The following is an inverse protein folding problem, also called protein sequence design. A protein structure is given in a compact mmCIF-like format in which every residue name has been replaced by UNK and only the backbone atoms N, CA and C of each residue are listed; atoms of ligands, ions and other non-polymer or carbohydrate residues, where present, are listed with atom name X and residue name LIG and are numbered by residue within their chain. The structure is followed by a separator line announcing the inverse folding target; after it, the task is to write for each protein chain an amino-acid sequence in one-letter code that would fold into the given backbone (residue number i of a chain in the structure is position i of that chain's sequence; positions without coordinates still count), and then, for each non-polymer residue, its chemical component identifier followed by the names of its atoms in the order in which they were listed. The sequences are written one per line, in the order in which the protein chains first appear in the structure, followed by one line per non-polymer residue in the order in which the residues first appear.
data_IF_497087538534
#
_entry.id   IF_497087538534
#
_cell.length_a   1.000
_cell.length_b   1.000
_cell.length_c   1.000
_cell.angle_alpha   90.00
_cell.angle_beta   90.00
_cell.angle_gamma   90.00
#
_symmetry.space_group_name_H-M   'P 1'
#
loop_
_entity.id
_entity.type
_entity.pdbx_description
1 polymer ?
#
# COMPACT_ATOMS: atom_id res chain seq x y z
N UNK A 1 36.53 -15.10 78.01
CA UNK A 1 37.46 -13.29 78.06
C UNK A 1 36.24 -12.16 77.80
N UNK A 2 35.86 -11.76 79.16
CA UNK A 2 34.36 -11.44 78.92
C UNK A 2 33.90 -10.34 78.36
N UNK A 3 32.54 -9.11 78.27
CA UNK A 3 32.41 -9.19 79.33
C UNK A 3 30.62 -8.44 78.62
N UNK A 4 29.94 -8.79 80.21
CA UNK A 4 28.68 -7.95 80.64
C UNK A 4 27.46 -7.11 79.70
N UNK A 5 26.21 -8.17 80.15
CA UNK A 5 25.07 -7.53 80.15
C UNK A 5 25.16 -6.71 81.63
N UNK A 6 24.18 -5.84 82.25
CA UNK A 6 22.57 -6.01 82.15
C UNK A 6 21.54 -4.99 82.36
N UNK A 7 20.41 -5.27 82.27
CA UNK A 7 19.17 -4.76 82.56
C UNK A 7 19.14 -3.91 83.15
N UNK A 8 17.66 -3.22 82.48
CA UNK A 8 17.03 -2.15 82.86
C UNK A 8 15.61 -2.05 83.01
N UNK A 9 14.68 -2.81 84.30
CA UNK A 9 13.06 -2.75 84.61
C UNK A 9 12.40 -1.80 84.93
N UNK A 10 10.93 -1.33 84.32
CA UNK A 10 10.27 -0.94 85.16
C UNK A 10 9.19 -0.56 84.48
N UNK A 11 8.06 -1.07 84.09
CA UNK A 11 6.90 -0.41 85.17
C UNK A 11 6.10 0.60 83.95
N UNK A 12 5.02 0.47 84.03
CA UNK A 12 3.95 1.60 83.32
C UNK A 12 2.95 1.04 82.54
N UNK A 13 1.75 1.00 83.62
CA UNK A 13 0.70 -0.01 83.20
C UNK A 13 -0.81 0.80 81.72
N UNK A 14 -1.12 -0.30 81.41
CA UNK A 14 -2.66 0.48 80.89
C UNK A 14 -2.73 -0.63 79.74
N UNK A 15 -3.43 -1.59 80.09
CA UNK A 15 -4.67 -2.39 78.84
C UNK A 15 -5.91 -1.26 78.74
N UNK A 16 -6.22 -1.49 77.36
CA UNK A 16 -6.91 -2.86 77.31
C UNK A 16 -7.19 -3.04 75.49
N UNK A 17 -6.86 -4.37 75.37
CA UNK A 17 -7.20 -5.31 73.89
C UNK A 17 -8.12 -5.23 73.65
N UNK A 18 -9.02 -5.65 72.62
CA UNK A 18 -8.72 -5.97 70.95
C UNK A 18 -8.74 -5.10 69.80
N UNK A 19 -8.02 -5.29 68.80
CA UNK A 19 -8.16 -4.76 67.37
C UNK A 19 -7.07 -5.30 66.31
N UNK A 20 -6.55 -5.92 66.32
CA UNK A 20 -4.89 -6.34 65.60
C UNK A 20 -5.80 -7.80 64.67
N UNK A 21 -6.89 -7.47 63.41
CA UNK A 21 -7.05 -8.01 62.72
C UNK A 21 -7.42 -7.37 61.06
N UNK A 22 -6.78 -6.56 61.23
CA UNK A 22 -6.69 -5.43 59.69
C UNK A 22 -5.65 -4.92 59.07
N UNK A 23 -4.59 -5.65 59.41
CA UNK A 23 -3.53 -5.18 58.51
C UNK A 23 -2.55 -5.70 57.38
N UNK A 24 -3.55 -7.14 57.09
CA UNK A 24 -2.52 -7.51 55.85
C UNK A 24 -3.98 -7.40 54.29
N UNK A 25 -4.19 -6.54 54.44
CA UNK A 25 -5.13 -6.16 53.17
C UNK A 25 -5.15 -5.08 52.35
N UNK A 26 -3.81 -4.40 52.50
CA UNK A 26 -3.41 -3.17 51.89
C UNK A 26 -1.96 -3.31 51.15
N UNK A 27 -1.84 -4.39 50.34
CA UNK A 27 0.01 -4.38 49.44
C UNK A 27 -0.32 -4.99 48.41
N UNK A 28 -1.54 -5.09 47.68
CA UNK A 28 -1.70 -6.08 46.96
C UNK A 28 -2.38 -5.35 45.63
N UNK A 29 -2.95 -4.30 46.08
CA UNK A 29 -3.71 -3.26 45.19
C UNK A 29 -3.16 -2.39 44.11
N UNK A 30 -1.62 -2.08 44.50
CA UNK A 30 -1.15 -0.99 43.41
C UNK A 30 -0.14 -1.34 42.32
N UNK A 31 0.18 -3.12 42.48
CA UNK A 31 1.21 -3.36 41.48
C UNK A 31 0.26 -3.64 40.28
N UNK A 32 -0.90 -3.91 40.11
CA UNK A 32 -1.88 -4.89 38.83
C UNK A 32 -2.46 -3.29 38.45
N UNK A 33 -2.48 -2.70 39.24
CA UNK A 33 -2.96 -1.01 38.35
C UNK A 33 -2.03 -0.38 37.57
N UNK A 34 -1.25 -0.30 38.37
CA UNK A 34 0.48 0.16 38.05
C UNK A 34 1.15 -0.79 36.05
N UNK A 35 0.89 -1.62 36.22
CA UNK A 35 1.42 -2.57 35.08
C UNK A 35 -0.34 -2.41 34.16
N UNK A 36 -0.61 -2.43 34.41
CA UNK A 36 -2.35 -2.27 33.37
C UNK A 36 -2.32 -0.79 32.78
N UNK A 37 -1.99 0.46 33.73
CA UNK A 37 -1.57 1.73 33.04
C UNK A 37 -0.01 2.04 32.52
N UNK A 38 0.50 1.06 32.84
CA UNK A 38 1.99 0.84 32.13
C UNK A 38 2.02 0.22 30.79
N UNK A 39 1.63 -0.56 30.26
CA UNK A 39 1.22 -1.17 29.05
C UNK A 39 -0.04 -0.51 27.97
N UNK A 40 -0.88 0.18 29.28
CA UNK A 40 -1.79 1.06 28.04
C UNK A 40 -0.98 2.44 27.77
N UNK A 41 -0.13 2.88 28.71
CA UNK A 41 0.50 3.88 28.24
C UNK A 41 1.47 3.33 27.04
N UNK A 42 1.80 2.38 27.19
CA UNK A 42 2.70 1.78 26.25
C UNK A 42 2.32 1.61 24.78
N UNK A 43 0.79 1.16 25.22
CA UNK A 43 0.00 0.87 23.62
C UNK A 43 -0.16 2.21 23.04
N UNK A 44 -0.58 3.38 23.89
CA UNK A 44 -1.20 4.41 23.65
C UNK A 44 0.04 5.68 22.85
N UNK A 45 1.67 5.35 23.56
CA UNK A 45 2.61 5.46 23.15
C UNK A 45 3.12 4.90 21.51
N UNK A 46 3.09 3.77 21.68
CA UNK A 46 2.76 3.10 20.52
C UNK A 46 2.32 3.55 19.06
N UNK A 47 0.83 3.90 19.74
CA UNK A 47 -0.22 4.60 18.72
C UNK A 47 -0.49 5.64 17.99
N UNK A 48 0.52 6.18 19.20
CA UNK A 48 0.73 8.03 18.77
C UNK A 48 1.81 7.49 17.78
N UNK A 49 3.10 7.16 18.53
CA UNK A 49 4.05 7.24 17.43
C UNK A 49 3.67 6.39 15.75
N UNK A 50 3.14 5.51 15.88
CA UNK A 50 2.35 5.00 14.62
C UNK A 50 1.26 5.74 13.56
N UNK A 51 0.71 7.11 14.37
CA UNK A 51 -0.32 8.47 13.68
C UNK A 51 1.14 9.45 13.70
N UNK A 52 2.03 9.25 13.94
CA UNK A 52 3.34 10.71 13.86
C UNK A 52 3.49 9.57 12.72
N UNK A 53 4.27 8.92 12.26
CA UNK A 53 4.40 7.98 11.39
C UNK A 53 3.62 8.26 9.99
N UNK A 54 2.30 7.76 10.11
CA UNK A 54 0.91 8.40 9.00
C UNK A 54 1.15 9.73 8.80
N UNK A 55 0.75 10.71 9.44
CA UNK A 55 1.05 11.84 9.41
C UNK A 55 2.75 12.16 8.80
N UNK A 56 3.80 11.70 8.75
CA UNK A 56 4.77 11.86 8.36
C UNK A 56 4.89 11.81 6.87
N UNK A 57 4.28 10.39 6.51
CA UNK A 57 3.81 9.94 5.26
C UNK A 57 3.04 10.64 4.33
N UNK A 58 2.21 11.04 4.88
CA UNK A 58 0.93 12.01 4.00
C UNK A 58 1.54 13.07 4.02
N UNK A 59 2.30 13.66 5.08
CA UNK A 59 3.25 15.51 4.46
C UNK A 59 4.51 14.73 3.54
N UNK A 60 5.32 13.46 3.22
CA UNK A 60 5.93 13.33 2.45
C UNK A 60 5.49 12.93 1.44
N UNK A 61 4.04 12.34 1.17
CA UNK A 61 3.53 12.31 0.29
C UNK A 61 3.05 13.44 -0.75
N UNK A 62 2.48 14.33 -0.12
CA UNK A 62 2.26 15.71 -0.74
C UNK A 62 3.24 16.71 -0.82
N UNK A 63 4.47 16.45 -0.52
CA UNK A 63 5.75 17.30 -0.24
C UNK A 63 6.66 16.60 -1.88
N UNK A 64 6.27 15.37 -1.92
CA UNK A 64 6.92 14.77 -3.53
C UNK A 64 6.10 14.85 -4.40
N UNK A 65 4.58 15.14 -4.22
CA UNK A 65 4.01 15.18 -5.72
C UNK A 65 3.76 16.73 -6.06
N UNK A 66 4.28 17.80 -4.95
CA UNK A 66 4.01 19.52 -5.55
C UNK A 66 4.52 19.98 -6.08
N UNK A 67 6.03 19.78 -6.47
CA UNK A 67 6.90 20.75 -6.93
C UNK A 67 7.72 20.39 -8.30
N UNK A 68 8.58 19.64 -8.18
CA UNK A 68 9.74 18.69 -9.70
C UNK A 68 8.17 18.17 -10.53
N UNK A 69 7.26 17.28 -9.83
CA UNK A 69 6.99 16.21 -10.72
C UNK A 69 5.34 16.54 -11.40
N UNK A 70 5.08 17.84 -10.76
CA UNK A 70 3.71 18.55 -11.80
C UNK A 70 4.39 19.34 -13.10
N UNK A 71 5.47 19.50 -13.11
CA UNK A 71 6.10 20.15 -13.92
C UNK A 71 6.48 19.33 -14.91
N UNK A 72 6.74 18.68 -15.14
CA UNK A 72 7.35 17.17 -15.67
C UNK A 72 6.07 16.74 -15.89
N UNK A 73 4.89 16.38 -15.47
CA UNK A 73 3.99 15.93 -15.50
C UNK A 73 3.33 16.76 -16.73
N UNK A 74 2.99 17.91 -16.04
CA UNK A 74 1.75 18.79 -17.63
C UNK A 74 2.75 19.21 -19.07
N UNK A 75 4.02 19.47 -18.64
CA UNK A 75 5.05 18.88 -20.22
C UNK A 75 5.03 17.42 -20.74
N UNK A 76 5.41 16.69 -20.53
CA UNK A 76 5.28 15.18 -20.58
C UNK A 76 3.70 15.18 -21.35
N UNK A 77 2.54 15.44 -20.62
CA UNK A 77 1.55 15.24 -20.94
C UNK A 77 1.20 16.27 -22.43
N UNK A 78 1.34 17.49 -22.30
CA UNK A 78 1.34 18.52 -23.33
C UNK A 78 2.33 17.96 -24.74
N UNK A 79 3.24 17.39 -24.47
CA UNK A 79 4.25 16.81 -25.08
C UNK A 79 3.54 15.21 -26.33
N UNK A 80 2.94 14.24 -25.17
CA UNK A 80 2.25 13.15 -25.87
C UNK A 80 0.41 13.71 -26.38
N UNK A 81 0.42 14.88 -26.31
CA UNK A 81 -0.90 15.35 -26.50
C UNK A 81 -0.76 15.99 -27.73
N UNK A 82 0.73 16.32 -27.80
CA UNK A 82 1.12 16.78 -29.26
C UNK A 82 1.24 16.01 -30.69
N UNK A 83 2.07 15.02 -29.89
CA UNK A 83 2.45 13.75 -30.95
C UNK A 83 1.10 13.03 -30.78
N UNK A 84 0.11 13.17 -30.18
CA UNK A 84 -0.92 12.10 -31.12
C UNK A 84 -1.40 13.53 -31.57
N UNK A 85 -2.08 14.91 -31.50
CA UNK A 85 -2.28 15.11 -32.71
C UNK A 85 -2.29 15.54 -33.91
N UNK A 86 -0.38 15.54 -33.68
CA UNK A 86 0.07 15.31 -34.86
C UNK A 86 -0.07 13.62 -35.90
N UNK A 87 -0.03 12.91 -35.16
CA UNK A 87 -0.10 11.69 -35.50
C UNK A 87 -1.09 11.52 -37.14
N UNK A 88 -0.29 10.78 -37.67
CA UNK A 88 -0.85 10.28 -39.01
C UNK A 88 -1.86 9.07 -39.57
N UNK A 89 -0.79 8.15 -38.42
CA UNK A 89 -1.59 6.71 -38.92
C UNK A 89 -1.75 6.12 -36.81
N UNK A 90 -2.26 5.55 -37.04
CA UNK A 90 -2.38 4.66 -35.60
C UNK A 90 -2.90 3.25 -35.81
N UNK A 91 -1.63 2.37 -35.37
CA UNK A 91 -1.50 1.16 -35.96
C UNK A 91 -1.88 0.34 -34.57
N UNK A 92 -3.04 -0.73 -34.60
CA UNK A 92 -3.08 -1.74 -33.38
C UNK A 92 -2.78 -2.61 -33.16
N UNK A 93 -1.79 -3.05 -32.81
CA UNK A 93 -0.61 -4.02 -32.53
C UNK A 93 -1.03 -5.35 -31.99
N UNK A 94 -1.22 -6.66 -32.53
CA UNK A 94 -1.22 -8.18 -31.72
C UNK A 94 -0.29 -8.45 -31.02
N UNK A 95 -0.35 -9.41 -30.17
CA UNK A 95 0.60 -9.97 -29.34
C UNK A 95 2.07 -10.19 -30.35
N UNK A 96 1.59 -10.67 -31.67
CA UNK A 96 2.80 -11.32 -32.26
C UNK A 96 3.51 -10.32 -32.86
N UNK A 97 2.91 -9.24 -33.13
CA UNK A 97 3.19 -8.16 -33.95
C UNK A 97 4.35 -7.33 -32.76
N UNK A 98 3.67 -7.39 -31.94
CA UNK A 98 4.85 -6.57 -30.87
C UNK A 98 5.97 -7.11 -30.24
N UNK A 99 7.14 -6.69 -30.78
CA UNK A 99 7.97 -7.59 -30.62
C UNK A 99 9.39 -6.31 -30.97
N UNK A 100 11.10 -7.11 -30.14
CA UNK A 100 12.00 -6.30 -30.21
C UNK A 100 12.20 -5.41 -31.83
N UNK A 101 12.00 -6.36 -32.93
CA UNK A 101 11.91 -5.64 -34.10
C UNK A 101 11.89 -4.56 -34.21
N UNK A 102 10.31 -4.44 -34.06
CA UNK A 102 9.40 -3.33 -34.06
C UNK A 102 10.32 -1.74 -33.26
N UNK A 103 10.61 -2.59 -32.22
CA UNK A 103 11.24 -1.41 -31.23
C UNK A 103 12.62 -0.88 -32.12
N UNK A 104 13.20 -1.82 -32.75
CA UNK A 104 14.43 -1.55 -33.65
C UNK A 104 13.66 -0.48 -34.34
N UNK A 105 13.20 -0.67 -35.03
CA UNK A 105 12.11 0.33 -36.33
C UNK A 105 11.78 1.38 -35.90
N UNK A 106 10.93 1.74 -34.79
CA UNK A 106 10.67 2.87 -34.17
C UNK A 106 11.91 3.66 -33.25
N UNK A 107 13.17 2.99 -32.71
CA UNK A 107 14.33 3.63 -32.35
C UNK A 107 14.96 4.09 -33.50
N UNK A 108 15.13 3.75 -34.76
CA UNK A 108 15.82 3.64 -36.00
C UNK A 108 15.02 5.49 -36.31
N UNK A 109 13.43 5.16 -36.65
CA UNK A 109 12.97 6.42 -36.82
C UNK A 109 13.11 7.49 -35.94
N UNK A 110 13.24 7.86 -34.82
CA UNK A 110 13.45 8.85 -33.99
C UNK A 110 15.09 9.20 -34.05
N UNK A 111 15.80 8.52 -34.48
CA UNK A 111 17.33 8.65 -34.62
C UNK A 111 17.58 9.76 -36.07
N UNK A 112 16.99 8.90 -37.40
CA UNK A 112 16.81 9.48 -38.62
C UNK A 112 16.01 10.93 -38.61
N UNK A 113 15.09 11.35 -37.38
CA UNK A 113 14.57 12.56 -37.21
C UNK A 113 14.89 13.01 -36.67
N UNK A 114 15.75 12.90 -35.93
CA UNK A 114 16.86 13.89 -34.92
C UNK A 114 18.17 14.50 -35.62
N UNK A 115 19.03 13.29 -36.61
CA UNK A 115 19.64 13.66 -37.68
C UNK A 115 19.60 14.68 -38.84
N UNK A 116 18.35 14.53 -39.18
CA UNK A 116 17.51 15.26 -40.22
C UNK A 116 17.44 16.65 -39.96
N UNK A 117 16.15 16.56 -38.54
CA UNK A 117 16.17 17.95 -38.21
C UNK A 117 17.57 18.56 -37.29
N UNK A 118 18.56 18.04 -36.94
CA UNK A 118 19.79 18.67 -36.92
C UNK A 118 20.50 19.49 -38.17
N UNK A 119 20.53 18.60 -39.34
CA UNK A 119 20.84 18.43 -40.87
C UNK A 119 20.11 20.12 -41.29
N UNK A 120 18.68 19.79 -41.10
CA UNK A 120 17.76 21.24 -41.17
C UNK A 120 18.47 21.90 -40.41
N UNK A 121 18.57 22.36 -39.36
CA UNK A 121 19.08 23.29 -38.68
C UNK A 121 20.49 24.22 -39.04
N UNK A 122 21.23 23.44 -39.86
CA UNK A 122 22.41 24.11 -40.15
C UNK A 122 22.76 24.81 -41.49
N UNK A 123 21.54 24.48 -42.26
CA UNK A 123 21.47 25.39 -42.99
C UNK A 123 21.20 25.36 -45.07
N UNK A 124 21.06 23.70 -45.31
CA UNK A 124 21.22 23.29 -46.80
C UNK A 124 19.88 23.49 -47.14
N UNK A 125 18.94 24.76 -47.40
CA UNK A 125 18.00 25.10 -47.86
C UNK A 125 17.85 24.38 -49.28
N UNK A 126 18.29 23.61 -49.85
CA UNK A 126 18.81 22.97 -51.08
C UNK A 126 17.75 21.89 -50.98
N UNK A 127 18.27 20.70 -49.82
CA UNK A 127 17.28 19.75 -49.69
C UNK A 127 15.94 19.63 -49.06
N UNK A 128 15.16 21.23 -48.94
CA UNK A 128 14.23 20.96 -48.61
C UNK A 128 12.93 20.31 -49.74
N UNK A 129 13.06 20.04 -51.39
CA UNK A 129 12.46 20.10 -52.09
C UNK A 129 12.06 18.45 -52.15
N UNK A 130 12.49 17.35 -51.76
CA UNK A 130 12.55 16.21 -52.14
C UNK A 130 12.34 15.01 -50.94
N UNK A 131 12.05 15.56 -49.65
CA UNK A 131 11.32 14.34 -48.58
C UNK A 131 10.23 14.80 -48.57
N UNK A 132 10.25 13.37 -48.44
CA UNK A 132 8.59 12.33 -48.14
C UNK A 132 7.56 13.54 -47.25
N UNK A 133 6.65 13.42 -47.19
CA UNK A 133 5.94 13.29 -46.50
C UNK A 133 6.23 12.09 -45.53
N UNK A 134 6.70 12.50 -44.07
CA UNK A 134 6.87 11.64 -43.18
C UNK A 134 5.82 11.05 -42.28
N UNK A 135 5.31 10.07 -42.14
CA UNK A 135 3.93 9.39 -41.49
C UNK A 135 4.84 9.20 -39.74
N UNK A 136 3.76 9.85 -39.61
CA UNK A 136 3.87 10.02 -37.50
C UNK A 136 2.71 8.92 -37.19
N UNK A 137 3.67 8.21 -36.96
CA UNK A 137 2.70 6.31 -36.71
C UNK A 137 2.72 6.59 -35.08
N UNK A 138 1.31 6.11 -34.61
CA UNK A 138 1.60 5.66 -33.41
C UNK A 138 0.86 4.11 -33.10
N UNK A 139 1.71 3.46 -32.17
CA UNK A 139 1.84 2.07 -32.10
C UNK A 139 0.73 2.10 -31.21
N UNK A 140 -0.11 0.99 -30.85
CA UNK A 140 -1.08 0.77 -30.00
C UNK A 140 -1.14 -0.76 -29.36
N UNK A 141 -0.39 -1.11 -28.23
CA UNK A 141 -0.43 -2.17 -27.68
C UNK A 141 -0.97 -2.33 -26.31
N UNK A 142 -2.13 -3.01 -26.53
CA UNK A 142 -3.09 -3.40 -25.61
C UNK A 142 -3.69 -2.06 -24.64
N UNK A 143 -3.02 -1.75 -23.58
CA UNK A 143 -3.47 -0.44 -22.78
C UNK A 143 -1.83 0.62 -22.78
N UNK A 144 -1.10 0.18 -24.05
CA UNK A 144 0.06 1.02 -24.04
C UNK A 144 -0.27 2.04 -25.41
N UNK A 145 0.39 3.44 -25.56
CA UNK A 145 0.78 3.96 -27.07
C UNK A 145 1.90 3.96 -27.03
N UNK A 146 2.93 3.77 -28.08
CA UNK A 146 4.11 4.07 -28.12
C UNK A 146 3.87 5.06 -29.43
N UNK A 147 5.04 6.25 -28.90
CA UNK A 147 4.89 7.20 -30.43
C UNK A 147 6.14 7.75 -30.22
N UNK A 148 6.46 8.47 -31.44
CA UNK A 148 7.75 9.07 -31.80
C UNK A 148 7.84 10.42 -31.22
N UNK A 149 8.91 10.75 -30.45
CA UNK A 149 8.81 12.00 -29.67
C UNK A 149 10.21 12.93 -30.72
N UNK A 150 10.32 14.29 -30.13
CA UNK A 150 11.22 14.79 -30.88
C UNK A 150 12.73 14.68 -29.80
N UNK A 151 13.42 14.89 -31.13
CA UNK A 151 14.58 14.82 -30.52
C UNK A 151 15.27 13.06 -30.26
N UNK A 152 15.33 12.46 -30.96
CA UNK A 152 15.43 10.51 -30.49
C UNK A 152 14.99 10.27 -29.53
N UNK A 153 13.96 10.38 -29.44
CA UNK A 153 12.80 10.30 -27.89
C UNK A 153 12.08 9.29 -28.35
N UNK A 154 11.72 8.00 -27.73
CA UNK A 154 10.38 7.16 -27.72
C UNK A 154 9.77 7.15 -26.73
N UNK A 155 8.13 7.91 -26.55
CA UNK A 155 7.52 8.41 -25.71
C UNK A 155 6.55 7.09 -25.41
N UNK A 156 6.25 6.45 -24.44
CA UNK A 156 5.37 5.30 -24.42
C UNK A 156 4.39 6.26 -23.01
N UNK A 157 2.90 5.99 -23.79
CA UNK A 157 1.72 6.33 -22.37
C UNK A 157 1.04 4.81 -21.93
N UNK A 158 0.95 4.87 -20.92
CA UNK A 158 0.13 3.71 -20.11
C UNK A 158 -1.19 4.22 -19.79
N UNK A 159 -2.23 3.48 -20.34
CA UNK A 159 -3.54 3.80 -20.23
C UNK A 159 -3.71 2.72 -18.82
N UNK A 160 -3.99 3.13 -18.16
CA UNK A 160 -5.20 2.18 -16.82
C UNK A 160 -6.50 2.23 -17.06
N UNK A 161 -6.82 1.13 -16.06
CA UNK A 161 -8.77 1.15 -16.39
C UNK A 161 -8.51 0.20 -14.74
N UNK A 162 -10.03 0.59 -14.59
CA UNK A 162 -10.66 -0.42 -13.62
C UNK A 162 -12.25 -0.26 -13.90
N UNK A 163 -12.17 -2.06 -13.87
CA UNK A 163 -13.25 -2.30 -14.24
C UNK A 163 -13.92 -1.94 -15.83
N UNK A 164 -13.24 -1.60 -16.05
CA UNK A 164 -13.81 -1.07 -17.83
C UNK A 164 -13.46 0.62 -17.94
N UNK A 165 -13.90 1.07 -16.82
CA UNK A 165 -13.51 2.83 -16.75
C UNK A 165 -11.94 3.33 -16.57
N UNK A 166 -12.02 4.27 -17.23
CA UNK A 166 -10.07 4.69 -17.92
C UNK A 166 -10.13 5.14 -16.48
N UNK A 167 -8.99 5.43 -16.06
CA UNK A 167 -8.06 5.93 -14.68
C UNK A 167 -7.12 7.01 -14.94
N UNK A 168 -5.93 7.16 -13.99
CA UNK A 168 -4.82 7.77 -14.75
C UNK A 168 -3.96 7.62 -16.20
N UNK A 169 -3.46 8.15 -16.86
CA UNK A 169 -2.59 7.97 -17.91
C UNK A 169 -0.95 8.55 -17.33
N UNK A 170 -0.46 7.72 -17.30
CA UNK A 170 0.95 7.69 -17.23
C UNK A 170 1.99 7.70 -18.35
N UNK A 171 2.95 8.07 -18.32
CA UNK A 171 4.44 8.72 -19.55
C UNK A 171 5.46 8.10 -18.69
N UNK A 172 6.68 7.40 -19.82
CA UNK A 172 7.68 7.63 -20.03
C UNK A 172 8.60 7.33 -21.26
N UNK A 173 9.61 8.19 -21.27
CA UNK A 173 10.31 8.46 -22.48
C UNK A 173 11.80 8.07 -22.20
N UNK A 174 11.64 7.16 -23.01
CA UNK A 174 13.00 6.03 -23.92
C UNK A 174 13.81 7.34 -24.66
N UNK A 175 15.42 7.38 -24.37
CA UNK A 175 16.33 7.65 -25.10
C UNK A 175 17.94 7.32 -24.98
N UNK A 176 18.21 7.30 -25.98
CA UNK A 176 19.25 6.65 -26.76
C UNK A 176 20.41 7.58 -27.61
N UNK A 177 21.67 7.92 -26.90
CA UNK A 177 22.39 8.76 -27.52
C UNK A 177 22.59 8.57 -29.21
N UNK A 178 22.83 7.05 -29.40
CA UNK A 178 23.14 6.53 -30.55
C UNK A 178 22.47 5.48 -30.87
N UNK A 179 22.18 4.60 -31.96
CA UNK A 179 21.63 3.49 -32.23
C UNK A 179 22.33 2.29 -31.63
N UNK A 180 23.58 2.63 -31.17
CA UNK A 180 24.64 1.34 -30.61
C UNK A 180 24.50 1.65 -29.25
N UNK A 181 24.11 2.80 -28.83
CA UNK A 181 24.17 2.83 -27.34
C UNK A 181 22.64 2.10 -26.31
N UNK A 182 23.04 1.72 -25.26
CA UNK A 182 21.86 1.21 -24.06
C UNK A 182 20.89 2.91 -24.59
N UNK A 183 19.75 1.73 -24.01
CA UNK A 183 18.43 2.85 -23.92
C UNK A 183 18.09 3.16 -22.57
N UNK A 184 17.64 4.67 -21.75
CA UNK A 184 17.31 4.71 -20.85
C UNK A 184 16.57 5.61 -20.38
N UNK A 185 15.32 5.43 -19.14
CA UNK A 185 14.70 6.76 -18.80
C UNK A 185 15.07 7.98 -18.64
N UNK A 186 14.49 8.58 -19.48
CA UNK A 186 14.88 10.50 -19.41
C UNK A 186 13.91 10.70 -18.52
N UNK A 187 13.18 10.78 -18.38
CA UNK A 187 11.71 11.23 -18.22
C UNK A 187 10.79 10.16 -17.67
N UNK A 188 9.58 10.61 -16.67
CA UNK A 188 8.60 9.88 -16.87
C UNK A 188 7.59 10.37 -15.43
N UNK A 189 6.33 10.18 -15.21
CA UNK A 189 5.52 10.41 -14.42
C UNK A 189 4.69 9.18 -13.57
N UNK A 190 5.60 8.30 -13.36
CA UNK A 190 5.61 7.33 -13.02
C UNK A 190 5.68 7.44 -11.26
N UNK A 191 5.02 6.46 -10.30
CA UNK A 191 4.90 7.33 -9.21
C UNK A 191 6.62 6.83 -8.54
N UNK A 192 7.04 7.74 -7.77
CA UNK A 192 8.58 7.81 -7.33
C UNK A 192 8.30 6.07 -6.42
N UNK A 193 7.46 5.74 -5.80
CA UNK A 193 7.57 4.16 -4.81
C UNK A 193 7.46 3.11 -5.60
N UNK A 194 7.43 3.06 -7.04
CA UNK A 194 7.45 2.12 -7.46
C UNK A 194 8.59 1.96 -8.57
N UNK A 195 9.44 0.88 -8.79
CA UNK A 195 10.81 0.18 -8.86
C UNK A 195 11.11 0.48 -10.03
N UNK A 196 10.96 1.86 -10.69
CA UNK A 196 11.37 2.14 -12.27
C UNK A 196 12.50 1.63 -12.49
N UNK A 197 13.46 2.27 -11.62
CA UNK A 197 14.58 2.21 -11.58
C UNK A 197 15.12 0.56 -11.55
N UNK A 198 14.68 -0.25 -10.83
CA UNK A 198 14.85 -1.47 -10.78
C UNK A 198 14.94 -2.53 -12.04
N UNK A 199 13.80 -2.42 -12.40
CA UNK A 199 12.95 -2.67 -13.83
C UNK A 199 13.86 -2.16 -14.82
N UNK A 200 14.28 -0.79 -14.96
CA UNK A 200 15.38 -0.06 -15.98
C UNK A 200 16.47 -1.22 -16.26
N UNK A 201 16.78 -1.29 -14.71
CA UNK A 201 18.26 -1.79 -14.67
C UNK A 201 18.51 -4.02 -15.26
N UNK A 202 17.22 -4.00 -14.86
CA UNK A 202 16.62 -5.54 -15.14
C UNK A 202 16.50 -5.65 -16.52
N UNK A 203 15.39 -4.69 -17.35
CA UNK A 203 15.17 -5.25 -18.34
C UNK A 203 15.41 -4.28 -19.57
N UNK A 204 15.57 -2.98 -19.65
CA UNK A 204 15.90 -1.97 -20.31
C UNK A 204 17.18 -2.84 -21.47
N UNK A 205 17.92 -2.96 -20.75
CA UNK A 205 19.83 -3.40 -21.64
C UNK A 205 19.01 -4.51 -22.54
N UNK A 206 18.62 -5.28 -21.60
CA UNK A 206 17.95 -6.95 -22.48
C UNK A 206 17.14 -7.15 -23.17
N UNK A 207 16.19 -6.37 -23.20
CA UNK A 207 14.92 -6.32 -23.87
C UNK A 207 13.98 -5.47 -23.45
N UNK A 208 14.03 -3.99 -24.38
CA UNK A 208 13.19 -3.31 -24.20
C UNK A 208 11.37 -3.59 -24.51
N UNK A 209 10.95 -4.69 -24.75
CA UNK A 209 9.59 -4.45 -24.83
C UNK A 209 9.12 -5.38 -23.55
N UNK A 210 9.85 -6.33 -23.00
CA UNK A 210 9.72 -6.72 -21.94
C UNK A 210 10.01 -5.38 -20.55
N UNK A 211 10.22 -4.76 -20.71
CA UNK A 211 10.79 -3.12 -19.91
C UNK A 211 9.32 -2.57 -19.87
N UNK A 212 8.67 -2.35 -21.07
CA UNK A 212 7.68 -1.37 -21.27
C UNK A 212 6.30 -2.26 -20.88
N UNK A 213 6.52 -3.50 -20.93
CA UNK A 213 5.35 -4.61 -20.60
C UNK A 213 5.06 -4.48 -18.96
N UNK A 214 6.50 -4.78 -18.38
CA UNK A 214 6.49 -4.99 -16.88
C UNK A 214 5.96 -3.47 -16.37
N UNK A 215 6.58 -2.64 -16.60
CA UNK A 215 6.45 -0.91 -16.35
C UNK A 215 4.98 -0.93 -16.49
N UNK A 216 4.08 -1.57 -17.64
CA UNK A 216 1.96 -1.42 -17.63
C UNK A 216 1.70 -2.17 -16.80
N UNK A 217 2.57 -3.53 -15.94
CA UNK A 217 1.57 -4.06 -15.25
C UNK A 217 2.10 -3.85 -13.89
N UNK A 218 3.11 -3.26 -13.31
CA UNK A 218 3.36 -2.43 -12.52
C UNK A 218 1.77 -1.66 -12.29
N UNK A 219 1.91 -0.60 -13.40
CA UNK A 219 1.24 1.13 -13.30
C UNK A 219 -0.07 0.07 -12.98
N UNK A 220 -0.92 -1.06 -13.69
CA UNK A 220 -2.17 -1.45 -13.52
C UNK A 220 -2.31 -2.07 -12.59
N UNK A 221 -1.32 -3.00 -11.66
CA UNK A 221 -1.64 -3.58 -11.15
C UNK A 221 -1.94 -2.57 -9.45
N UNK A 222 -1.27 -1.41 -9.47
CA UNK A 222 -1.15 0.07 -8.41
C UNK A 222 -2.61 0.47 -8.44
N UNK A 223 -2.94 0.57 -9.49
CA UNK A 223 -4.23 0.98 -10.08
C UNK A 223 -5.53 0.42 -9.57
N UNK A 224 -5.33 -1.11 -9.71
CA UNK A 224 -6.08 -2.06 -9.32
C UNK A 224 -6.37 -2.28 -7.69
N UNK A 225 -5.34 -2.43 -7.23
CA UNK A 225 -5.20 -2.29 -5.75
C UNK A 225 -5.67 -1.33 -5.42
N UNK A 226 -5.65 -0.03 -5.55
CA UNK A 226 -5.57 1.65 -4.96
C UNK A 226 -7.46 1.41 -5.35
N UNK A 227 -8.31 1.20 -6.35
CA UNK A 227 -9.24 1.59 -6.76
C UNK A 227 -10.19 0.24 -6.26
N UNK A 228 -9.98 -0.94 -5.91
CA UNK A 228 -10.32 -1.66 -5.22
C UNK A 228 -10.35 -1.07 -3.24
N UNK A 229 -9.82 -0.65 -2.77
CA UNK A 229 -9.88 -0.06 -1.30
C UNK A 229 -10.81 1.68 -1.55
N UNK A 230 -10.17 2.15 -2.63
CA UNK A 230 -11.53 3.15 -2.78
C UNK A 230 -13.01 2.44 -2.85
N UNK A 231 -13.40 1.45 -3.75
CA UNK A 231 -14.39 1.00 -3.83
C UNK A 231 -14.81 0.35 -2.33
N UNK A 232 -14.26 0.28 -1.72
CA UNK A 232 -14.47 -0.59 -0.36
C UNK A 232 -14.95 0.01 1.09
N UNK A 233 -14.21 1.68 1.15
CA UNK A 233 -14.33 3.27 1.28
C UNK A 233 -16.07 2.91 0.96
N UNK A 234 -16.41 3.32 -0.19
CA UNK A 234 -17.41 4.05 -0.88
C UNK A 234 -18.28 3.15 -0.36
N UNK A 235 -18.41 1.93 -0.68
CA UNK A 235 -19.74 0.95 -0.40
C UNK A 235 -19.93 1.00 1.36
N UNK A 236 -18.78 0.27 1.58
CA UNK A 236 -18.85 -0.04 3.10
C UNK A 236 -18.47 0.41 4.17
N UNK A 237 -17.83 1.84 3.93
CA UNK A 237 -17.25 2.59 4.57
C UNK A 237 -17.56 2.86 6.13
N UNK A 238 -19.21 2.82 6.58
CA UNK A 238 -19.49 2.55 7.99
C UNK A 238 -19.31 1.66 8.42
N UNK A 239 -18.81 0.58 7.61
CA UNK A 239 -18.36 -0.51 8.28
C UNK A 239 -17.10 -0.70 8.65
N UNK A 240 -16.18 -0.19 8.10
CA UNK A 240 -15.06 0.08 7.75
C UNK A 240 -14.33 1.32 8.87
N UNK A 241 -13.54 0.79 9.61
CA UNK A 241 -12.85 1.67 11.21
C UNK A 241 -11.35 2.56 10.51
N UNK A 242 -10.00 1.62 11.18
CA UNK A 242 -9.08 2.11 11.07
C UNK A 242 -8.56 1.48 9.85
N UNK A 243 -7.99 2.23 9.01
CA UNK A 243 -8.00 1.50 7.41
C UNK A 243 -6.74 2.62 7.28
N UNK A 244 -5.35 1.66 6.97
CA UNK A 244 -4.04 1.69 6.49
C UNK A 244 -4.00 1.53 5.57
N UNK A 245 -3.19 2.20 4.01
CA UNK A 245 -2.38 1.69 2.74
C UNK A 245 -1.20 2.50 2.83
N UNK A 246 -0.27 1.28 2.87
CA UNK A 246 1.14 2.34 2.03
C UNK A 246 0.78 2.52 0.58
N UNK A 247 2.00 3.47 0.12
CA UNK A 247 1.95 3.72 -0.91
C UNK A 247 1.80 3.29 -2.10
N UNK A 248 2.45 1.91 -2.77
CA UNK A 248 2.43 1.23 -3.68
C UNK A 248 1.15 0.23 -3.44
N UNK A 249 -0.07 0.26 -2.40
CA UNK A 249 -1.24 -0.73 -2.12
C UNK A 249 -0.59 -2.06 -1.35
N UNK A 250 0.87 -2.49 -1.51
CA UNK A 250 1.77 -3.63 -1.61
C UNK A 250 1.22 -3.90 0.33
N UNK A 251 0.60 -3.20 1.22
CA UNK A 251 0.24 -3.39 2.35
C UNK A 251 -0.91 -2.60 2.87
N UNK A 252 -1.87 -3.03 2.90
CA UNK A 252 -3.33 -2.77 3.39
C UNK A 252 -3.42 -3.43 4.84
N UNK A 253 -3.71 -2.58 5.91
CA UNK A 253 -4.82 -3.15 6.72
C UNK A 253 -5.27 -1.98 7.60
N UNK A 254 -6.92 -2.43 8.09
CA UNK A 254 -7.97 -2.63 8.13
C UNK A 254 -8.95 -3.27 9.31
N UNK A 255 -9.69 -2.63 10.19
CA UNK A 255 -10.27 -3.15 10.79
C UNK A 255 -12.20 -3.15 10.49
N UNK A 256 -13.16 -4.22 10.63
CA UNK A 256 -14.51 -4.30 10.64
C UNK A 256 -14.85 -4.11 12.09
N UNK A 257 -15.89 -3.03 11.98
CA UNK A 257 -16.60 -2.21 13.11
C UNK A 257 -17.63 -2.68 13.22
N UNK A 258 -18.58 -3.58 12.34
CA UNK A 258 -20.12 -3.96 12.72
C UNK A 258 -20.21 -5.57 13.96
N UNK A 259 -19.30 -5.31 14.17
CA UNK A 259 -19.15 -6.66 15.22
C UNK A 259 -19.10 -6.27 16.52
N UNK A 260 -19.53 -7.12 17.80
CA UNK A 260 -19.55 -7.31 19.29
C UNK A 260 -17.70 -7.56 18.94
N UNK A 261 -17.23 -7.97 18.13
CA UNK A 261 -15.42 -8.05 18.01
C UNK A 261 -15.03 -7.47 17.05
N UNK A 262 -13.77 -6.59 17.74
CA UNK A 262 -12.88 -5.97 16.43
C UNK A 262 -12.15 -7.14 15.83
N UNK A 263 -12.69 -7.07 14.64
CA UNK A 263 -12.02 -7.59 13.32
C UNK A 263 -10.95 -7.40 12.37
N UNK A 264 -9.67 -7.59 12.83
CA UNK A 264 -8.38 -7.11 11.72
C UNK A 264 -7.86 -7.83 10.99
N UNK A 265 -8.17 -6.90 9.35
CA UNK A 265 -7.77 -7.85 8.60
C UNK A 265 -6.12 -6.90 7.85
N UNK A 266 -5.45 -7.90 7.52
CA UNK A 266 -3.75 -7.42 6.92
C UNK A 266 -3.81 -8.24 6.06
N UNK A 267 -3.54 -7.64 4.99
CA UNK A 267 -3.15 -7.87 3.32
C UNK A 267 -1.39 -7.69 3.14
N UNK A 268 -1.13 -7.80 2.43
CA UNK A 268 0.28 -8.51 2.23
C UNK A 268 0.56 -8.66 0.86
N UNK A 269 1.28 -8.24 -0.26
CA UNK A 269 1.32 -8.36 -1.99
C UNK A 269 3.02 -8.03 -1.84
N UNK A 270 3.48 -9.49 -1.77
CA UNK A 270 4.89 -9.74 -1.86
C UNK A 270 5.30 -9.06 -3.24
N UNK A 271 4.74 -9.45 -4.56
CA UNK A 271 5.17 -8.66 -5.87
C UNK A 271 3.82 -7.51 -6.52
N UNK A 272 4.73 -6.87 -6.97
CA UNK A 272 3.66 -5.77 -6.89
C UNK A 272 3.25 -5.70 -8.67
N UNK A 273 3.14 -6.80 -9.02
CA UNK A 273 2.39 -6.51 -10.41
C UNK A 273 1.22 -7.49 -9.96
N UNK A 274 1.03 -8.12 -9.08
CA UNK A 274 -0.34 -8.89 -8.48
C UNK A 274 -1.65 -8.03 -8.11
N UNK A 275 -2.37 -8.49 -8.55
CA UNK A 275 -3.96 -8.13 -8.10
C UNK A 275 -4.22 -8.58 -6.56
N UNK A 276 -3.85 -9.42 -6.74
CA UNK A 276 -4.26 -10.65 -4.93
C UNK A 276 -3.34 -10.88 -3.93
N UNK A 277 -3.36 -10.59 -2.80
CA UNK A 277 -2.37 -10.54 -2.10
C UNK A 277 -1.76 -11.78 -1.55
N UNK A 278 -0.31 -12.01 -1.08
CA UNK A 278 0.39 -12.95 -1.13
C UNK A 278 0.11 -13.59 0.25
N UNK A 279 0.08 -12.48 0.89
CA UNK A 279 -0.11 -13.26 2.54
C UNK A 279 -1.19 -12.38 3.28
N UNK A 280 -2.03 -13.05 3.96
CA UNK A 280 -3.41 -12.41 4.36
C UNK A 280 -3.83 -13.54 5.62
N UNK A 281 -4.10 -12.00 6.73
CA UNK A 281 -4.23 -12.61 8.07
C UNK A 281 -5.69 -11.95 8.38
N UNK A 282 -6.50 -12.65 9.25
CA UNK A 282 -7.87 -12.08 9.15
C UNK A 282 -8.26 -12.53 11.21
N UNK A 283 -7.79 -11.77 11.97
CA UNK A 283 -7.74 -11.75 13.46
C UNK A 283 -9.22 -11.41 13.92
N UNK A 284 -9.67 -11.95 14.81
CA UNK A 284 -11.18 -11.50 15.43
C UNK A 284 -10.85 -11.46 17.07
N UNK A 285 -10.90 -10.47 17.46
CA UNK A 285 -10.23 -10.22 19.01
C UNK A 285 -11.71 -10.46 19.91
N UNK A 286 -11.80 -10.99 20.72
CA UNK A 286 -12.99 -10.97 21.95
C UNK A 286 -12.86 -9.53 22.33
N UNK A 287 -14.16 -8.83 22.31
CA UNK A 287 -14.17 -7.39 23.58
C UNK A 287 -14.78 -7.57 24.46
N UNK A 288 -13.93 -7.28 26.04
CA UNK A 288 -14.50 -7.38 27.15
C UNK A 288 -15.76 -6.47 27.67
N UNK A 289 -16.60 -7.26 27.26
CA UNK A 289 -17.78 -6.76 27.53
C UNK A 289 -17.87 -6.16 29.22
N UNK A 290 -17.94 -4.79 29.27
CA UNK A 290 -18.18 -4.06 30.64
C UNK A 290 -19.24 -4.73 31.25
N UNK A 291 -18.71 -5.81 32.35
CA UNK A 291 -19.96 -6.69 32.83
C UNK A 291 -20.35 -5.68 33.19
N UNK A 292 -22.04 -6.24 32.69
CA UNK A 292 -23.37 -6.22 33.12
C UNK A 292 -23.29 -6.31 34.51
N UNK A 293 -23.55 -5.60 35.82
CA UNK A 293 -23.75 -5.84 37.06
C UNK A 293 -24.57 -6.85 37.10
N UNK A 294 -24.65 -8.28 37.31
CA UNK A 294 -25.27 -9.37 37.54
C UNK A 294 -25.25 -9.53 39.15
N UNK A 295 -26.11 -8.75 40.00
CA UNK A 295 -25.53 -9.31 41.27
C UNK A 295 -25.88 -10.22 41.48
N UNK A 296 -25.04 -11.05 42.55
CA UNK A 296 -25.34 -12.42 42.83
C UNK A 296 -24.51 -13.82 42.72
N UNK A 297 -23.10 -14.16 44.03
CA UNK A 297 -22.82 -14.99 44.39
C UNK A 297 -21.85 -15.57 43.87
N UNK A 298 -20.75 -15.45 44.93
CA UNK A 298 -19.57 -16.44 44.75
C UNK A 298 -18.25 -15.95 43.69
N UNK A 299 -17.17 -15.93 44.39
CA UNK A 299 -15.84 -15.66 43.46
C UNK A 299 -15.20 -17.46 43.62
N UNK A 300 -15.67 -17.69 42.45
CA UNK A 300 -14.39 -18.98 42.36
C UNK A 300 -13.48 -18.47 41.92
N UNK A 301 -12.27 -17.98 42.77
CA UNK A 301 -11.17 -18.07 42.39
C UNK A 301 -10.41 -18.56 41.29
N UNK A 302 -10.31 -17.59 39.75
CA UNK A 302 -9.47 -17.95 38.35
C UNK A 302 -8.39 -17.06 38.00
N UNK A 303 -7.57 -17.07 39.11
CA UNK A 303 -6.49 -16.58 38.30
C UNK A 303 -6.37 -17.42 37.29
N UNK A 304 -6.38 -16.79 36.38
CA UNK A 304 -5.63 -16.77 34.67
C UNK A 304 -6.14 -15.40 34.12
N UNK A 305 -4.69 -15.10 34.03
CA UNK A 305 -4.15 -13.58 32.67
C UNK A 305 -5.23 -13.91 31.69
N UNK A 306 -6.08 -13.26 31.60
CA UNK A 306 -7.27 -13.19 30.27
C UNK A 306 -6.37 -12.35 29.26
N UNK A 307 -5.16 -12.67 28.70
CA UNK A 307 -4.84 -12.41 27.68
C UNK A 307 -6.27 -13.33 26.01
N UNK A 308 -7.15 -11.95 25.65
CA UNK A 308 -7.79 -12.20 24.71
C UNK A 308 -7.30 -12.89 23.82
N UNK A 309 -6.88 -14.21 23.09
CA UNK A 309 -6.06 -15.05 22.08
C UNK A 309 -7.35 -14.63 21.18
N UNK A 310 -6.78 -13.80 19.84
CA UNK A 310 -7.10 -13.26 18.88
C UNK A 310 -7.35 -14.90 17.77
N UNK A 311 -8.94 -15.21 17.44
CA UNK A 311 -9.14 -16.52 16.80
C UNK A 311 -9.21 -15.81 15.40
N UNK A 312 -8.45 -16.91 15.06
CA UNK A 312 -8.19 -16.93 13.17
C UNK A 312 -9.17 -16.93 12.41
N UNK A 313 -9.52 -16.50 11.36
CA UNK A 313 -11.37 -16.39 10.58
C UNK A 313 -10.29 -17.05 8.91
N UNK A 314 -10.23 -18.62 9.09
CA UNK A 314 -9.75 -19.33 7.88
C UNK A 314 -10.51 -18.97 6.28
N UNK A 315 -11.57 -18.92 6.71
CA UNK A 315 -12.97 -18.95 5.80
C UNK A 315 -12.38 -17.27 5.14
N UNK A 316 -12.51 -16.33 5.88
CA UNK A 316 -12.18 -14.78 5.18
C UNK A 316 -10.61 -14.96 4.69
N UNK A 317 -9.81 -15.12 5.10
CA UNK A 317 -8.84 -15.50 4.50
C UNK A 317 -8.17 -15.97 3.14
N UNK A 318 -9.46 -17.56 3.00
CA UNK A 318 -9.80 -18.25 1.74
C UNK A 318 -10.16 -17.34 0.75
N UNK A 319 -11.45 -16.04 1.10
CA UNK A 319 -12.02 -15.80 0.21
C UNK A 319 -11.29 -14.68 -0.54
N UNK A 320 -10.35 -13.31 0.36
CA UNK A 320 -9.43 -12.84 0.40
C UNK A 320 -8.01 -13.11 -0.91
N UNK A 321 -7.89 -14.34 -1.01
CA UNK A 321 -6.73 -15.11 -1.38
C UNK A 321 -7.81 -14.92 -3.32
N UNK A 322 -8.43 -15.25 -3.14
CA UNK A 322 -9.25 -16.11 -4.23
C UNK A 322 -10.07 -14.64 -5.09
N UNK A 323 -10.76 -13.80 -4.38
CA UNK A 323 -11.74 -13.02 -4.95
C UNK A 323 -11.02 -11.65 -4.86
N UNK A 324 -11.66 -10.63 -5.60
CA UNK A 324 -10.78 -9.02 -5.35
C UNK A 324 -11.58 -8.26 -4.23
N UNK A 325 -10.75 -7.56 -3.34
CA UNK A 325 -11.21 -6.76 -2.01
C UNK A 325 -12.40 -6.81 -2.17
N UNK A 326 -13.46 -5.57 -2.91
CA UNK A 326 -14.77 -5.37 -2.39
C UNK A 326 -15.75 -6.87 -2.53
N UNK A 327 -15.53 -7.95 -3.26
CA UNK A 327 -16.12 -8.95 -3.24
C UNK A 327 -15.67 -10.06 -2.11
N UNK A 328 -14.38 -10.02 -1.53
CA UNK A 328 -14.27 -10.80 -0.36
C UNK A 328 -14.62 -10.20 0.65
N UNK A 329 -14.87 -8.76 0.36
CA UNK A 329 -15.54 -7.82 1.81
C UNK A 329 -17.02 -8.59 2.29
N UNK A 330 -17.55 -8.34 1.16
CA UNK A 330 -18.95 -8.89 0.86
C UNK A 330 -19.32 -9.99 1.54
N UNK A 331 -18.29 -11.08 1.22
CA UNK A 331 -18.28 -12.64 1.42
C UNK A 331 -18.23 -12.91 2.84
N UNK A 332 -17.41 -12.15 3.46
CA UNK A 332 -16.52 -12.09 5.07
C UNK A 332 -18.05 -11.30 5.83
N UNK A 333 -18.41 -10.21 5.40
CA UNK A 333 -19.63 -9.81 5.91
C UNK A 333 -20.20 -10.56 6.01
N UNK A 334 -20.98 -11.20 4.93
CA UNK A 334 -22.42 -12.32 5.17
C UNK A 334 -21.99 -13.61 6.17
N UNK A 335 -20.69 -14.02 5.88
CA UNK A 335 -20.55 -15.34 6.80
C UNK A 335 -19.99 -14.82 8.33
N UNK A 336 -19.66 -13.72 8.67
CA UNK A 336 -19.36 -13.62 9.86
C UNK A 336 -20.42 -13.94 11.15
N UNK A 337 -21.35 -13.45 11.11
CA UNK A 337 -22.39 -13.23 11.95
C UNK A 337 -22.86 -15.04 12.65
N UNK A 338 -22.73 -16.30 11.37
CA UNK A 338 -22.25 -17.47 12.14
C UNK A 338 -21.39 -17.92 12.41
N UNK A 339 -19.99 -17.35 11.55
CA UNK A 339 -18.83 -18.14 12.13
C UNK A 339 -18.39 -17.28 13.68
N UNK A 340 -18.60 -16.18 13.81
CA UNK A 340 -18.75 -15.43 14.96
C UNK A 340 -18.72 -16.16 16.63
N UNK A 341 -20.83 -16.48 16.41
CA UNK A 341 -21.02 -17.62 17.05
C UNK A 341 -20.50 -18.82 17.50
N UNK A 342 -20.03 -19.89 16.29
CA UNK A 342 -19.14 -20.74 16.59
C UNK A 342 -18.42 -20.41 17.29
N UNK A 343 -17.31 -19.25 17.10
CA UNK A 343 -16.21 -19.10 17.76
C UNK A 343 -16.52 -18.57 19.32
N UNK A 344 -17.40 -17.54 19.48
CA UNK A 344 -17.85 -16.82 20.80
C UNK A 344 -18.91 -17.54 21.25
N UNK A 345 -19.41 -18.23 21.55
CA UNK A 345 -21.34 -18.92 21.79
C UNK A 345 -21.06 -18.41 23.50
N UNK A 346 -20.67 -17.70 23.74
CA UNK A 346 -20.84 -16.87 24.97
C UNK A 346 -21.15 -15.26 25.34
N UNK A 347 -21.04 -14.91 24.18
CA UNK A 347 -20.90 -13.53 23.63
C UNK A 347 -22.11 -13.23 22.80
N UNK A 348 -23.17 -14.04 22.66
CA UNK A 348 -24.22 -13.82 21.97
C UNK A 348 -25.40 -13.36 22.88
N UNK A 349 -26.46 -12.54 22.55
CA UNK A 349 -27.47 -11.92 23.41
C UNK A 349 -28.54 -12.85 24.25
#
# INVERSE_FOLDING_TARGET
MPEFCPSGLRSGSGNPVPAAIAAFRRTMSMGEVNFAQAEDVRLETTRARLSNVLKRHGELTEKLSRDSDKTVFERLQREFEAAHASQTQEICLDGEQWNDGLLATVRERVHMEAERKATQVQGDAAAMAILPFQEKITYKVGNKMICCLDGARIGVQYETSFAGEPCELFHCVLESKSFLEKMTVTEHTIPFFLPIREVENDYLSSNAMKFIDHVGELLQSYVDRREQVRLIKELYGNQIGELYCSLPYHMIEFVIADFDCKVTVSLRYADLVSTLPSTISVLAWPMQQPKRLRTGLLPINRNLGNQLIPSRLVHAEDALRSMSLPEAFADIVLSMPQTLKEIFPDQSP
#
